data_IF_470249115901
#
_entry.id   IF_470249115901
#
_cell.length_a   1.000
_cell.length_b   1.000
_cell.length_c   1.000
_cell.angle_alpha   90.00
_cell.angle_beta   90.00
_cell.angle_gamma   90.00
#
_symmetry.space_group_name_H-M   'P 1'
#
loop_
_entity.id
_entity.type
_entity.pdbx_description
1 polymer ?
2 branched ?
3 water ?
#
# COMPACT_ATOMS: atom_id res chain seq x y z
N UNK A 2 -20.32 -20.56 11.32
CA UNK A 2 -20.02 -19.12 11.13
C UNK A 2 -18.51 -18.86 11.08
N UNK A 3 -18.05 -18.20 10.02
CA UNK A 3 -16.65 -17.75 9.99
C UNK A 3 -16.61 -16.23 10.09
N UNK A 4 -15.50 -15.69 10.60
CA UNK A 4 -15.34 -14.24 10.72
C UNK A 4 -14.19 -13.76 9.85
N UNK A 5 -14.40 -12.57 9.27
CA UNK A 5 -13.43 -11.90 8.40
C UNK A 5 -13.08 -10.56 9.02
N UNK A 6 -11.79 -10.34 9.27
CA UNK A 6 -11.29 -8.99 9.58
C UNK A 6 -10.95 -8.27 8.29
N UNK A 7 -11.41 -7.02 8.16
CA UNK A 7 -11.07 -6.20 6.99
C UNK A 7 -10.80 -4.74 7.33
N UNK A 8 -9.92 -4.12 6.57
CA UNK A 8 -9.64 -2.67 6.66
C UNK A 8 -10.36 -1.88 5.57
N UNK A 9 -11.21 -2.57 4.82
CA UNK A 9 -11.94 -1.94 3.75
C UNK A 9 -13.04 -1.03 4.31
N UNK A 10 -13.32 0.03 3.58
CA UNK A 10 -14.49 0.87 3.81
C UNK A 10 -15.15 1.17 2.50
N UNK A 11 -16.25 1.90 2.57
CA UNK A 11 -16.93 2.40 1.42
C UNK A 11 -17.38 1.32 0.46
N UNK A 12 -17.32 1.61 -0.85
CA UNK A 12 -17.63 0.63 -1.90
C UNK A 12 -16.87 -0.70 -1.79
N UNK A 13 -15.60 -0.66 -1.36
CA UNK A 13 -14.84 -1.91 -1.21
C UNK A 13 -15.44 -2.81 -0.15
N UNK A 14 -15.79 -2.21 0.98
CA UNK A 14 -16.45 -2.90 2.08
C UNK A 14 -17.80 -3.44 1.64
N UNK A 15 -18.54 -2.65 0.86
CA UNK A 15 -19.85 -3.10 0.40
C UNK A 15 -19.75 -4.35 -0.50
N UNK A 16 -18.75 -4.37 -1.39
CA UNK A 16 -18.43 -5.59 -2.15
C UNK A 16 -18.18 -6.80 -1.25
N UNK A 17 -17.33 -6.63 -0.24
CA UNK A 17 -16.99 -7.72 0.67
C UNK A 17 -18.24 -8.23 1.43
N UNK A 18 -19.10 -7.32 1.86
CA UNK A 18 -20.34 -7.68 2.57
C UNK A 18 -21.27 -8.48 1.65
N UNK A 19 -21.36 -8.07 0.38
CA UNK A 19 -22.16 -8.77 -0.62
C UNK A 19 -21.64 -10.17 -0.88
N UNK A 20 -20.32 -10.31 -1.04
CA UNK A 20 -19.73 -11.63 -1.25
C UNK A 20 -19.98 -12.54 -0.04
N UNK A 21 -20.01 -11.94 1.15
CA UNK A 21 -20.26 -12.70 2.38
C UNK A 21 -21.71 -13.20 2.42
N UNK A 22 -22.63 -12.34 2.00
CA UNK A 22 -24.05 -12.71 1.90
C UNK A 22 -24.23 -13.85 0.88
N UNK A 23 -23.70 -13.64 -0.33
CA UNK A 23 -23.72 -14.64 -1.38
C UNK A 23 -23.13 -16.02 -0.95
N UNK A 24 -22.04 -16.03 -0.18
CA UNK A 24 -21.46 -17.28 0.32
C UNK A 24 -22.36 -17.99 1.32
N UNK A 25 -23.15 -17.25 2.10
CA UNK A 25 -24.10 -17.88 2.99
C UNK A 25 -25.23 -18.62 2.23
N UNK A 26 -25.50 -18.22 0.99
CA UNK A 26 -26.54 -18.83 0.18
C UNK A 26 -25.99 -19.94 -0.71
N UNK A 27 -24.78 -19.76 -1.23
CA UNK A 27 -24.10 -20.84 -1.92
C UNK A 27 -23.20 -21.64 -0.95
N UNK A 28 -23.67 -21.84 0.29
CA UNK A 28 -22.87 -22.51 1.33
C UNK A 28 -23.68 -22.92 2.56
N UNK A 29 -24.52 -22.01 3.04
CA UNK A 29 -25.13 -22.14 4.36
C UNK A 29 -24.29 -21.64 5.54
N UNK A 30 -23.03 -21.28 5.28
CA UNK A 30 -22.14 -20.80 6.33
C UNK A 30 -22.27 -19.29 6.44
N UNK A 31 -22.61 -18.83 7.64
CA UNK A 31 -22.70 -17.40 7.95
C UNK A 31 -21.29 -16.78 7.95
N UNK A 32 -21.15 -15.63 7.30
CA UNK A 32 -19.88 -14.89 7.29
C UNK A 32 -20.07 -13.53 7.97
N UNK A 33 -19.33 -13.29 9.05
CA UNK A 33 -19.36 -12.01 9.72
C UNK A 33 -18.15 -11.15 9.28
N UNK A 34 -18.45 -10.01 8.67
CA UNK A 34 -17.41 -9.05 8.25
C UNK A 34 -17.19 -8.06 9.41
N UNK A 35 -15.97 -8.05 9.94
CA UNK A 35 -15.60 -7.20 11.07
C UNK A 35 -14.56 -6.19 10.58
N UNK A 36 -14.90 -4.91 10.73
CA UNK A 36 -13.99 -3.81 10.42
C UNK A 36 -12.95 -3.63 11.52
N UNK A 37 -11.72 -3.38 11.09
CA UNK A 37 -10.55 -3.21 11.94
C UNK A 37 -9.70 -2.16 11.22
N UNK A 38 -9.22 -1.13 11.96
CA UNK A 38 -8.32 -0.19 11.29
C UNK A 38 -7.04 -0.91 10.81
N UNK A 39 -6.60 -0.54 9.61
CA UNK A 39 -5.46 -1.17 8.95
C UNK A 39 -4.26 -1.30 9.86
N UNK A 40 -3.95 -0.22 10.58
CA UNK A 40 -2.72 -0.12 11.40
C UNK A 40 -2.76 -0.94 12.69
N UNK A 41 -3.92 -1.52 12.99
CA UNK A 41 -4.13 -2.39 14.15
C UNK A 41 -4.23 -3.89 13.83
N UNK A 42 -4.46 -4.24 12.56
CA UNK A 42 -4.75 -5.64 12.20
C UNK A 42 -3.61 -6.62 12.47
N UNK A 43 -2.41 -6.29 12.01
CA UNK A 43 -1.27 -7.23 12.11
C UNK A 43 -1.03 -7.68 13.56
N UNK A 44 -0.99 -6.72 14.49
CA UNK A 44 -0.75 -7.03 15.89
C UNK A 44 -1.91 -7.87 16.44
N UNK A 45 -3.14 -7.49 16.11
CA UNK A 45 -4.31 -8.21 16.59
C UNK A 45 -4.27 -9.66 16.16
N UNK A 46 -3.87 -9.90 14.91
CA UNK A 46 -3.84 -11.25 14.33
C UNK A 46 -2.70 -12.10 14.85
N UNK A 47 -1.51 -11.51 14.87
CA UNK A 47 -0.32 -12.24 15.32
C UNK A 47 -0.46 -12.66 16.79
N UNK A 48 -0.84 -11.70 17.64
CA UNK A 48 -1.02 -11.97 19.07
C UNK A 48 -2.27 -12.81 19.35
N UNK A 49 -3.38 -12.49 18.70
CA UNK A 49 -4.64 -13.22 18.92
C UNK A 49 -4.74 -14.61 18.32
N UNK A 50 -4.08 -14.86 17.19
CA UNK A 50 -4.31 -16.09 16.45
C UNK A 50 -4.06 -17.34 17.29
N UNK A 51 -2.87 -17.42 17.92
CA UNK A 51 -2.54 -18.62 18.70
C UNK A 51 -3.32 -18.76 20.00
N UNK A 52 -4.04 -17.72 20.40
CA UNK A 52 -4.92 -17.76 21.58
C UNK A 52 -6.39 -18.06 21.26
N UNK A 53 -6.71 -18.34 20.00
CA UNK A 53 -8.11 -18.54 19.59
C UNK A 53 -8.94 -17.27 19.46
N UNK A 54 -8.27 -16.12 19.40
CA UNK A 54 -8.92 -14.80 19.51
C UNK A 54 -8.97 -13.99 18.19
N UNK A 55 -8.40 -14.53 17.10
CA UNK A 55 -8.42 -13.82 15.79
C UNK A 55 -9.45 -14.40 14.81
N UNK A 56 -9.79 -13.61 13.79
CA UNK A 56 -10.71 -14.01 12.74
C UNK A 56 -10.21 -15.19 11.92
N UNK A 57 -11.13 -15.85 11.23
CA UNK A 57 -10.83 -17.01 10.40
C UNK A 57 -10.06 -16.62 9.16
N UNK A 58 -10.25 -15.40 8.68
CA UNK A 58 -9.47 -14.89 7.57
C UNK A 58 -9.32 -13.37 7.62
N UNK A 59 -8.33 -12.86 6.89
CA UNK A 59 -8.15 -11.40 6.75
C UNK A 59 -8.23 -11.13 5.27
N UNK A 60 -9.20 -10.28 4.91
CA UNK A 60 -9.39 -9.78 3.55
C UNK A 60 -9.22 -8.25 3.59
N UNK A 61 -8.06 -7.69 3.23
CA UNK A 61 -6.83 -8.35 2.82
C UNK A 61 -5.67 -7.84 3.67
N UNK A 62 -4.53 -8.49 3.59
CA UNK A 62 -3.30 -7.98 4.17
C UNK A 62 -2.32 -7.59 3.07
N UNK A 63 -1.47 -6.57 3.34
CA UNK A 63 -0.40 -6.23 2.41
C UNK A 63 0.71 -7.25 2.57
N UNK A 64 1.39 -7.54 1.48
CA UNK A 64 2.41 -8.59 1.48
C UNK A 64 3.64 -8.35 2.35
N UNK A 65 3.91 -7.11 2.74
CA UNK A 65 5.06 -6.87 3.60
C UNK A 65 4.89 -7.54 4.97
N UNK A 66 3.65 -7.82 5.37
CA UNK A 66 3.34 -8.52 6.62
C UNK A 66 3.64 -10.04 6.62
N UNK A 67 3.91 -10.62 5.45
CA UNK A 67 3.91 -12.10 5.28
C UNK A 67 5.01 -12.81 6.09
N UNK A 68 6.25 -12.36 5.96
CA UNK A 68 7.37 -12.94 6.70
C UNK A 68 7.17 -12.94 8.21
N UNK A 69 6.82 -11.79 8.80
CA UNK A 69 6.56 -11.72 10.23
C UNK A 69 5.39 -12.60 10.70
N UNK A 70 4.30 -12.60 9.94
CA UNK A 70 3.14 -13.41 10.27
C UNK A 70 3.43 -14.92 10.14
N UNK A 71 4.12 -15.29 9.06
CA UNK A 71 4.50 -16.68 8.80
C UNK A 71 5.43 -17.21 9.91
N UNK A 72 6.39 -16.40 10.32
CA UNK A 72 7.23 -16.74 11.49
C UNK A 72 6.45 -16.87 12.80
N UNK A 73 5.35 -16.12 12.96
CA UNK A 73 4.51 -16.26 14.14
C UNK A 73 3.61 -17.49 14.04
N UNK A 74 3.72 -18.20 12.93
CA UNK A 74 2.98 -19.44 12.73
C UNK A 74 1.52 -19.22 12.47
N UNK A 75 1.10 -17.99 12.19
CA UNK A 75 -0.34 -17.66 12.23
C UNK A 75 -1.04 -17.77 10.89
N UNK A 76 -0.28 -18.03 9.83
CA UNK A 76 -0.82 -18.11 8.46
C UNK A 76 -0.97 -19.57 8.03
N UNK A 77 -2.13 -19.90 7.49
CA UNK A 77 -2.35 -21.20 6.87
C UNK A 77 -1.71 -21.23 5.47
N UNK A 78 -0.78 -22.17 5.23
CA UNK A 78 -0.32 -22.43 3.86
C UNK A 78 -1.51 -22.80 2.96
N UNK A 79 -1.60 -22.18 1.78
CA UNK A 79 -2.79 -22.31 0.95
C UNK A 79 -2.56 -23.06 -0.38
N UNK A 80 -1.32 -23.40 -0.67
CA UNK A 80 -0.96 -24.03 -1.94
C UNK A 80 -1.68 -25.34 -2.19
N UNK A 81 -1.85 -26.13 -1.13
CA UNK A 81 -2.53 -27.42 -1.23
C UNK A 81 -4.03 -27.30 -1.62
N UNK A 82 -4.64 -26.12 -1.42
CA UNK A 82 -6.08 -25.91 -1.71
C UNK A 82 -6.38 -25.33 -3.10
N UNK A 83 -5.34 -25.06 -3.87
CA UNK A 83 -5.46 -24.34 -5.13
C UNK A 83 -4.86 -25.12 -6.30
N UNK A 84 -5.38 -24.85 -7.50
CA UNK A 84 -4.93 -25.51 -8.73
C UNK A 84 -3.80 -24.74 -9.41
N UNK A 85 -3.09 -25.45 -10.28
CA UNK A 85 -2.03 -24.86 -11.12
C UNK A 85 -2.62 -23.85 -12.09
N UNK A 86 -3.82 -24.12 -12.57
CA UNK A 86 -4.50 -23.19 -13.45
C UNK A 86 -4.69 -21.85 -12.74
N UNK A 87 -5.15 -21.88 -11.50
CA UNK A 87 -5.32 -20.65 -10.72
C UNK A 87 -3.95 -19.97 -10.61
N UNK A 88 -2.94 -20.71 -10.13
CA UNK A 88 -1.59 -20.17 -9.96
C UNK A 88 -0.94 -19.61 -11.23
N UNK A 89 -1.09 -20.34 -12.34
CA UNK A 89 -0.56 -19.92 -13.65
C UNK A 89 -1.10 -18.58 -14.13
N UNK A 90 -2.33 -18.27 -13.74
CA UNK A 90 -2.95 -17.02 -14.16
C UNK A 90 -2.50 -15.80 -13.33
N UNK A 91 -1.83 -16.05 -12.21
CA UNK A 91 -1.33 -14.97 -11.35
C UNK A 91 -0.02 -14.36 -11.88
N UNK A 92 0.09 -13.05 -11.77
CA UNK A 92 1.34 -12.35 -12.05
C UNK A 92 2.45 -12.87 -11.13
N UNK A 93 3.61 -13.14 -11.70
CA UNK A 93 4.79 -13.57 -10.96
C UNK A 93 5.13 -12.80 -9.69
N UNK A 94 5.10 -11.47 -9.74
CA UNK A 94 5.46 -10.67 -8.56
C UNK A 94 4.45 -10.88 -7.42
N UNK A 95 3.19 -11.12 -7.76
CA UNK A 95 2.15 -11.34 -6.75
C UNK A 95 2.31 -12.68 -6.06
N UNK A 96 2.66 -13.71 -6.85
CA UNK A 96 3.03 -15.00 -6.31
C UNK A 96 4.22 -14.85 -5.37
N UNK A 97 5.28 -14.17 -5.80
CA UNK A 97 6.48 -13.98 -4.99
C UNK A 97 6.18 -13.20 -3.72
N UNK A 98 5.32 -12.18 -3.81
CA UNK A 98 4.96 -11.35 -2.64
C UNK A 98 4.38 -12.21 -1.49
N UNK A 99 3.58 -13.23 -1.85
CA UNK A 99 2.94 -14.05 -0.83
C UNK A 99 3.58 -15.40 -0.60
N UNK A 100 4.80 -15.57 -1.13
CA UNK A 100 5.62 -16.77 -0.92
C UNK A 100 6.68 -16.50 0.15
N UNK A 101 6.70 -17.37 1.15
CA UNK A 101 7.66 -17.30 2.25
C UNK A 101 8.03 -18.72 2.73
N UNK A 102 9.32 -18.97 2.91
CA UNK A 102 9.80 -20.31 3.25
C UNK A 102 9.54 -21.31 2.13
N UNK A 103 9.54 -20.81 0.90
CA UNK A 103 9.20 -21.63 -0.27
C UNK A 103 7.73 -22.03 -0.40
N UNK A 104 6.86 -21.43 0.40
CA UNK A 104 5.45 -21.76 0.37
C UNK A 104 4.58 -20.54 0.11
N UNK A 105 3.46 -20.78 -0.56
CA UNK A 105 2.44 -19.76 -0.77
C UNK A 105 1.63 -19.60 0.54
N UNK A 106 1.64 -18.40 1.11
CA UNK A 106 1.08 -18.13 2.43
C UNK A 106 -0.23 -17.30 2.41
N UNK A 107 -0.77 -17.07 1.23
CA UNK A 107 -2.05 -16.39 1.08
C UNK A 107 -2.41 -16.36 -0.39
N UNK A 108 -3.61 -15.90 -0.69
CA UNK A 108 -4.08 -15.82 -2.08
C UNK A 108 -3.91 -14.38 -2.54
N UNK A 109 -2.97 -14.13 -3.49
CA UNK A 109 -2.73 -12.79 -3.99
C UNK A 109 -3.93 -12.30 -4.79
N UNK A 110 -4.37 -11.08 -4.51
CA UNK A 110 -5.61 -10.58 -5.09
C UNK A 110 -5.43 -9.29 -5.88
N UNK A 111 -4.86 -8.27 -5.24
CA UNK A 111 -4.80 -6.93 -5.83
C UNK A 111 -3.43 -6.32 -5.71
N UNK A 112 -3.07 -5.52 -6.71
CA UNK A 112 -1.83 -4.77 -6.70
C UNK A 112 -2.17 -3.30 -6.57
N UNK A 113 -1.26 -2.54 -5.95
CA UNK A 113 -1.50 -1.15 -5.68
C UNK A 113 -0.19 -0.41 -5.51
N UNK A 114 -0.26 0.90 -5.69
CA UNK A 114 0.85 1.78 -5.37
C UNK A 114 0.29 3.17 -5.19
N UNK A 115 1.03 4.05 -4.54
CA UNK A 115 0.69 5.46 -4.61
C UNK A 115 1.01 6.02 -5.99
N UNK A 116 0.35 7.13 -6.28
CA UNK A 116 0.52 7.87 -7.53
C UNK A 116 -0.02 9.30 -7.34
N UNK A 117 0.26 10.13 -8.33
CA UNK A 117 -0.29 11.46 -8.40
C UNK A 117 -1.71 11.33 -8.92
N UNK A 118 -2.68 11.54 -8.02
CA UNK A 118 -4.08 11.53 -8.36
C UNK A 118 -4.52 13.00 -8.37
N UNK A 119 -5.01 13.44 -9.52
CA UNK A 119 -5.36 14.85 -9.74
C UNK A 119 -6.82 15.01 -10.08
N UNK A 120 -7.45 15.99 -9.42
CA UNK A 120 -8.84 16.33 -9.64
C UNK A 120 -8.92 17.23 -10.88
N UNK A 121 -9.59 16.71 -11.90
CA UNK A 121 -9.69 17.35 -13.24
C UNK A 121 -10.51 18.65 -13.31
N UNK A 122 -11.18 19.00 -12.24
CA UNK A 122 -11.78 20.31 -12.06
C UNK A 122 -10.71 21.41 -11.87
N UNK A 123 -9.59 21.04 -11.24
CA UNK A 123 -8.45 21.93 -11.07
C UNK A 123 -7.34 21.70 -12.09
N UNK A 124 -7.17 20.45 -12.51
CA UNK A 124 -6.04 20.05 -13.32
C UNK A 124 -6.50 19.22 -14.51
N UNK A 125 -6.56 19.85 -15.67
CA UNK A 125 -7.04 19.15 -16.87
C UNK A 125 -6.04 18.10 -17.37
N UNK A 126 -4.77 18.45 -17.38
CA UNK A 126 -3.71 17.51 -17.80
C UNK A 126 -2.59 17.44 -16.77
N UNK A 127 -1.97 16.24 -16.62
CA UNK A 127 -0.99 16.10 -15.54
C UNK A 127 0.23 17.00 -15.77
N UNK A 128 0.79 17.58 -14.69
CA UNK A 128 2.01 18.37 -14.84
C UNK A 128 3.15 17.51 -15.40
N UNK A 129 3.87 18.03 -16.40
CA UNK A 129 4.88 17.26 -17.13
C UNK A 129 6.23 17.16 -16.41
N UNK A 130 6.50 18.11 -15.53
CA UNK A 130 7.77 18.20 -14.83
C UNK A 130 7.54 18.64 -13.39
N UNK A 131 8.59 18.53 -12.58
CA UNK A 131 8.58 19.06 -11.24
C UNK A 131 8.23 20.55 -11.21
N UNK A 132 8.80 21.31 -12.14
CA UNK A 132 8.70 22.77 -12.10
C UNK A 132 7.26 23.20 -12.42
N UNK A 133 6.68 22.51 -13.38
CA UNK A 133 5.29 22.73 -13.76
C UNK A 133 4.30 22.34 -12.64
N UNK A 134 4.61 21.24 -11.95
CA UNK A 134 3.84 20.78 -10.79
C UNK A 134 3.92 21.77 -9.66
N UNK A 135 5.15 22.18 -9.34
CA UNK A 135 5.40 23.13 -8.27
C UNK A 135 4.65 24.43 -8.49
N UNK A 136 4.75 24.98 -9.69
CA UNK A 136 4.10 26.25 -10.04
C UNK A 136 2.57 26.14 -9.90
N UNK A 137 2.01 25.05 -10.42
CA UNK A 137 0.59 24.77 -10.31
C UNK A 137 0.11 24.59 -8.86
N UNK A 138 0.83 23.76 -8.08
CA UNK A 138 0.43 23.45 -6.73
C UNK A 138 0.41 24.71 -5.85
N UNK A 139 1.42 25.56 -6.02
CA UNK A 139 1.50 26.82 -5.26
C UNK A 139 0.38 27.78 -5.68
N UNK A 140 0.12 27.83 -6.99
CA UNK A 140 -0.95 28.66 -7.55
C UNK A 140 -2.32 28.30 -7.01
N UNK A 141 -2.60 27.01 -6.93
CA UNK A 141 -3.93 26.54 -6.56
C UNK A 141 -4.12 26.51 -5.06
N UNK A 142 -3.05 26.78 -4.31
CA UNK A 142 -3.13 26.89 -2.86
C UNK A 142 -3.45 28.35 -2.49
N UNK A 143 -4.50 28.53 -1.68
CA UNK A 143 -5.06 29.84 -1.37
C UNK A 143 -5.58 29.86 0.10
N UNK A 144 -6.70 30.54 0.35
CA UNK A 144 -7.36 30.49 1.66
C UNK A 144 -7.87 29.10 2.02
N UNK A 145 -8.91 28.64 1.32
CA UNK A 145 -9.57 27.36 1.66
C UNK A 145 -9.29 26.19 0.68
N UNK A 146 -8.44 26.45 -0.32
CA UNK A 146 -8.13 25.45 -1.37
C UNK A 146 -6.66 25.06 -1.28
N UNK A 147 -6.37 23.82 -1.66
CA UNK A 147 -5.00 23.30 -1.62
C UNK A 147 -4.59 22.77 -2.98
N UNK A 148 -3.35 23.04 -3.37
CA UNK A 148 -2.83 22.52 -4.65
C UNK A 148 -2.32 21.09 -4.51
N UNK A 149 -1.66 20.80 -3.39
CA UNK A 149 -1.09 19.49 -3.11
C UNK A 149 -0.99 19.15 -1.63
N UNK A 150 -1.53 17.97 -1.28
CA UNK A 150 -1.49 17.47 0.05
C UNK A 150 -1.26 15.95 0.00
N UNK A 151 -0.64 15.44 1.05
CA UNK A 151 -0.45 13.99 1.20
C UNK A 151 -0.04 13.65 2.64
N UNK A 152 -0.09 12.36 2.97
CA UNK A 152 0.34 11.88 4.29
C UNK A 152 1.85 11.99 4.47
N UNK A 153 2.29 13.22 4.74
CA UNK A 153 3.71 13.58 4.73
C UNK A 153 4.60 12.84 5.73
N UNK A 154 4.04 12.47 6.88
CA UNK A 154 4.79 11.77 7.87
C UNK A 154 4.97 10.29 7.63
N UNK A 155 4.24 9.73 6.67
CA UNK A 155 4.22 8.27 6.44
C UNK A 155 5.41 7.75 5.59
N UNK A 156 6.17 6.77 6.10
CA UNK A 156 7.37 6.26 5.37
C UNK A 156 7.08 5.55 4.02
N UNK A 157 6.07 4.70 4.00
CA UNK A 157 5.52 4.13 2.75
C UNK A 157 5.19 5.19 1.67
N UNK A 158 4.45 6.23 2.03
CA UNK A 158 4.06 7.27 1.05
C UNK A 158 5.28 8.01 0.47
N UNK A 159 6.30 8.18 1.31
CA UNK A 159 7.54 8.87 0.94
C UNK A 159 8.62 8.03 0.27
N UNK A 160 8.46 6.70 0.26
CA UNK A 160 9.50 5.86 -0.33
C UNK A 160 9.90 6.30 -1.74
N UNK A 161 8.95 6.72 -2.56
CA UNK A 161 9.26 7.13 -3.93
C UNK A 161 10.31 8.23 -4.04
N UNK A 162 10.29 9.13 -3.08
CA UNK A 162 11.33 10.16 -2.98
C UNK A 162 12.68 9.52 -2.55
N UNK A 163 12.63 8.55 -1.66
CA UNK A 163 13.85 7.84 -1.28
C UNK A 163 14.47 7.08 -2.47
N UNK A 164 13.61 6.45 -3.28
CA UNK A 164 14.01 5.80 -4.53
C UNK A 164 14.60 6.79 -5.55
N UNK A 165 13.93 7.89 -5.79
CA UNK A 165 14.47 8.93 -6.65
C UNK A 165 15.92 9.33 -6.23
N UNK A 166 16.13 9.56 -4.94
CA UNK A 166 17.44 10.01 -4.45
C UNK A 166 18.50 8.91 -4.31
N UNK A 167 18.11 7.64 -4.51
CA UNK A 167 19.08 6.58 -4.79
C UNK A 167 18.90 5.23 -4.12
N UNK A 168 17.80 5.05 -3.37
CA UNK A 168 17.51 3.76 -2.71
C UNK A 168 16.75 2.85 -3.67
N UNK A 169 17.36 1.75 -4.10
CA UNK A 169 16.68 0.77 -4.97
C UNK A 169 15.45 0.19 -4.25
N UNK A 170 15.66 -0.18 -3.00
CA UNK A 170 14.60 -0.64 -2.14
C UNK A 170 15.06 -0.33 -0.73
N UNK A 171 14.45 -0.99 0.28
CA UNK A 171 14.77 -0.77 1.66
C UNK A 171 16.13 -1.37 1.98
N UNK A 172 16.37 -2.58 1.48
CA UNK A 172 17.58 -3.35 1.76
C UNK A 172 18.33 -3.70 0.48
N UNK A 173 19.65 -3.76 0.55
CA UNK A 173 20.48 -4.25 -0.55
C UNK A 173 20.24 -5.75 -0.79
N UNK A 174 20.30 -6.18 -2.04
CA UNK A 174 20.23 -7.61 -2.41
C UNK A 174 21.62 -8.22 -2.25
N UNK A 175 21.68 -9.43 -1.71
CA UNK A 175 22.95 -9.99 -1.25
C UNK A 175 23.40 -11.29 -1.90
N UNK A 176 24.64 -11.25 -2.38
CA UNK A 176 25.36 -12.41 -2.89
C UNK A 176 24.80 -12.78 -4.23
N UNK A 177 23.62 -13.40 -4.22
CA UNK A 177 22.85 -13.68 -5.43
C UNK A 177 21.37 -13.73 -5.09
N UNK A 178 20.75 -12.55 -5.01
CA UNK A 178 19.29 -12.43 -5.14
C UNK A 178 18.51 -12.09 -3.90
N UNK A 179 18.98 -12.53 -2.73
CA UNK A 179 18.23 -12.39 -1.47
C UNK A 179 18.57 -11.10 -0.72
N UNK A 180 17.55 -10.43 -0.18
CA UNK A 180 17.76 -9.20 0.58
C UNK A 180 18.63 -9.45 1.80
N UNK A 181 19.54 -8.52 2.07
CA UNK A 181 20.30 -8.52 3.30
C UNK A 181 19.74 -7.43 4.19
N UNK A 182 19.06 -7.82 5.28
CA UNK A 182 18.52 -6.85 6.25
C UNK A 182 19.59 -6.07 7.03
N UNK A 183 20.85 -6.49 6.94
CA UNK A 183 21.94 -5.78 7.58
C UNK A 183 22.40 -4.55 6.79
N UNK A 184 21.99 -4.47 5.52
CA UNK A 184 22.39 -3.37 4.62
C UNK A 184 21.22 -2.49 4.16
N UNK A 185 20.88 -1.48 4.96
CA UNK A 185 19.84 -0.52 4.57
C UNK A 185 20.32 0.27 3.36
N UNK A 186 19.37 0.74 2.55
CA UNK A 186 19.63 1.64 1.44
C UNK A 186 18.95 3.01 1.62
N UNK A 187 18.21 3.17 2.71
CA UNK A 187 17.43 4.39 2.94
C UNK A 187 18.07 5.35 3.95
N UNK A 188 19.29 5.03 4.41
CA UNK A 188 20.08 5.91 5.27
C UNK A 188 21.16 6.60 4.45
N UNK A 189 22.12 7.19 5.16
CA UNK A 189 23.25 7.87 4.53
C UNK A 189 22.82 9.06 3.70
N UNK A 190 23.47 9.26 2.56
CA UNK A 190 23.22 10.43 1.70
C UNK A 190 21.82 10.40 1.10
N UNK A 191 21.37 9.21 0.71
CA UNK A 191 20.04 9.04 0.10
C UNK A 191 19.00 9.57 1.07
N UNK A 192 19.11 9.11 2.33
CA UNK A 192 18.18 9.46 3.38
C UNK A 192 18.18 10.94 3.72
N UNK A 193 19.38 11.51 3.80
CA UNK A 193 19.52 12.95 4.08
C UNK A 193 18.86 13.79 2.97
N UNK A 194 19.09 13.43 1.72
CA UNK A 194 18.50 14.19 0.60
C UNK A 194 16.98 14.02 0.52
N UNK A 195 16.48 12.79 0.76
CA UNK A 195 15.05 12.55 0.79
C UNK A 195 14.40 13.38 1.87
N UNK A 196 14.96 13.34 3.07
CA UNK A 196 14.37 14.08 4.20
C UNK A 196 14.40 15.60 4.03
N UNK A 197 15.46 16.12 3.41
CA UNK A 197 15.50 17.57 3.07
C UNK A 197 14.43 17.98 2.04
N UNK A 198 14.27 17.19 0.99
CA UNK A 198 13.17 17.44 0.03
C UNK A 198 11.79 17.39 0.73
N UNK A 199 11.59 16.39 1.58
CA UNK A 199 10.34 16.30 2.34
C UNK A 199 10.18 17.53 3.24
N UNK A 200 11.22 17.91 3.96
CA UNK A 200 11.19 19.20 4.70
C UNK A 200 10.79 20.38 3.81
N UNK A 201 11.41 20.45 2.64
CA UNK A 201 11.21 21.55 1.71
C UNK A 201 9.76 21.64 1.26
N UNK A 202 9.08 20.49 1.19
CA UNK A 202 7.65 20.46 0.82
C UNK A 202 6.84 21.30 1.81
N UNK A 203 7.33 21.45 3.03
CA UNK A 203 6.66 22.29 4.02
C UNK A 203 7.33 23.67 4.09
N UNK A 204 8.63 23.72 4.35
CA UNK A 204 9.28 24.97 4.75
C UNK A 204 9.82 25.85 3.61
N UNK A 205 9.96 25.27 2.42
CA UNK A 205 10.45 26.03 1.28
C UNK A 205 9.34 26.25 0.30
N UNK A 206 8.73 25.15 -0.14
CA UNK A 206 7.72 25.20 -1.18
C UNK A 206 6.35 25.52 -0.61
N UNK A 207 6.17 25.36 0.72
CA UNK A 207 4.94 25.73 1.42
C UNK A 207 3.69 25.03 0.84
N UNK A 208 3.80 23.71 0.68
CA UNK A 208 2.71 22.93 0.07
C UNK A 208 1.93 22.13 1.12
N UNK A 209 2.64 21.55 2.07
CA UNK A 209 2.06 20.64 3.05
C UNK A 209 2.31 21.16 4.47
N UNK A 210 1.34 21.87 5.05
CA UNK A 210 1.53 22.40 6.40
C UNK A 210 1.48 21.37 7.52
N UNK A 211 1.70 21.84 8.74
CA UNK A 211 1.56 21.03 9.94
C UNK A 211 0.16 20.40 10.03
N UNK A 212 0.12 19.22 10.63
CA UNK A 212 -1.14 18.55 10.90
C UNK A 212 -1.65 17.63 9.81
N UNK A 213 -1.05 17.69 8.61
CA UNK A 213 -1.60 16.94 7.49
C UNK A 213 -1.23 15.45 7.54
N UNK A 214 -2.23 14.64 7.86
CA UNK A 214 -2.09 13.19 7.90
C UNK A 214 -2.98 12.58 6.81
N UNK A 215 -3.08 11.25 6.78
CA UNK A 215 -3.88 10.59 5.76
C UNK A 215 -5.27 11.22 5.63
N UNK A 216 -5.98 11.35 6.75
CA UNK A 216 -7.38 11.79 6.71
C UNK A 216 -7.61 13.21 6.24
N UNK A 217 -6.68 14.10 6.61
CA UNK A 217 -6.74 15.51 6.21
C UNK A 217 -6.65 15.61 4.69
N UNK A 218 -5.64 14.95 4.12
CA UNK A 218 -5.44 15.00 2.66
C UNK A 218 -6.55 14.28 1.90
N UNK A 219 -6.92 13.09 2.40
CA UNK A 219 -7.94 12.31 1.75
C UNK A 219 -9.28 13.03 1.83
N UNK A 220 -9.57 13.60 2.99
CA UNK A 220 -10.83 14.35 3.20
C UNK A 220 -10.95 15.51 2.23
N UNK A 221 -9.86 16.28 2.14
CA UNK A 221 -9.75 17.40 1.20
C UNK A 221 -10.00 17.04 -0.27
N UNK A 222 -9.47 15.90 -0.73
CA UNK A 222 -9.67 15.47 -2.12
C UNK A 222 -11.11 15.05 -2.39
N UNK A 223 -11.68 14.27 -1.47
CA UNK A 223 -13.10 13.87 -1.53
C UNK A 223 -14.03 15.06 -1.55
N UNK A 224 -13.75 16.05 -0.68
CA UNK A 224 -14.55 17.29 -0.60
C UNK A 224 -14.47 18.12 -1.87
N UNK A 225 -13.37 18.00 -2.61
CA UNK A 225 -13.17 18.76 -3.84
C UNK A 225 -12.38 20.04 -3.59
N UNK A 226 -11.79 20.16 -2.41
CA UNK A 226 -10.96 21.31 -2.06
C UNK A 226 -9.46 21.16 -2.46
N UNK A 227 -9.10 20.01 -3.05
CA UNK A 227 -7.69 19.65 -3.27
C UNK A 227 -7.37 19.21 -4.70
N UNK A 228 -6.46 19.97 -5.32
CA UNK A 228 -6.09 19.76 -6.70
C UNK A 228 -5.41 18.41 -6.95
N UNK A 229 -4.41 18.12 -6.12
CA UNK A 229 -3.54 16.95 -6.30
C UNK A 229 -3.27 16.26 -4.96
N UNK A 230 -3.30 14.93 -4.98
CA UNK A 230 -2.93 14.12 -3.82
C UNK A 230 -1.96 13.01 -4.25
N UNK A 231 -1.07 12.63 -3.37
CA UNK A 231 -0.27 11.44 -3.52
C UNK A 231 -1.01 10.37 -2.70
N UNK A 232 -1.67 9.44 -3.41
CA UNK A 232 -2.43 8.36 -2.77
C UNK A 232 -2.58 7.18 -3.74
N UNK A 233 -3.12 6.07 -3.24
CA UNK A 233 -3.25 4.85 -3.99
C UNK A 233 -4.67 4.43 -4.27
N UNK A 234 -4.82 3.32 -5.00
CA UNK A 234 -6.12 2.93 -5.55
C UNK A 234 -7.17 2.52 -4.50
N UNK A 235 -6.70 2.21 -3.29
CA UNK A 235 -7.58 1.98 -2.15
C UNK A 235 -8.51 3.13 -1.84
N UNK A 236 -8.18 4.33 -2.32
CA UNK A 236 -8.92 5.57 -2.03
C UNK A 236 -9.97 5.88 -3.11
N UNK A 237 -9.88 5.18 -4.25
CA UNK A 237 -10.67 5.48 -5.44
C UNK A 237 -12.14 5.17 -5.30
N UNK A 238 -12.49 4.17 -4.48
CA UNK A 238 -13.88 3.85 -4.20
C UNK A 238 -14.64 5.07 -3.72
N UNK A 239 -14.08 5.74 -2.71
CA UNK A 239 -14.69 6.94 -2.13
C UNK A 239 -14.62 8.14 -3.06
N UNK A 240 -13.58 8.22 -3.91
CA UNK A 240 -13.52 9.26 -4.96
C UNK A 240 -14.55 9.03 -6.08
N UNK A 241 -14.73 7.79 -6.52
CA UNK A 241 -15.78 7.44 -7.49
C UNK A 241 -17.15 7.78 -6.87
N UNK A 242 -17.36 7.42 -5.61
CA UNK A 242 -18.64 7.65 -4.92
C UNK A 242 -18.96 9.13 -4.74
N UNK A 243 -17.93 9.95 -4.48
CA UNK A 243 -18.10 11.40 -4.41
C UNK A 243 -18.07 12.04 -5.80
N UNK A 244 -18.05 11.21 -6.84
CA UNK A 244 -18.12 11.66 -8.24
C UNK A 244 -16.96 12.58 -8.69
N UNK A 245 -15.82 12.53 -8.00
CA UNK A 245 -14.61 13.28 -8.41
C UNK A 245 -14.09 12.69 -9.72
N UNK A 246 -13.86 13.55 -10.72
CA UNK A 246 -13.25 13.12 -11.97
C UNK A 246 -11.73 13.24 -11.84
N UNK A 247 -11.07 12.10 -11.60
CA UNK A 247 -9.64 12.08 -11.32
C UNK A 247 -8.86 11.50 -12.48
N UNK A 248 -7.59 11.91 -12.56
CA UNK A 248 -6.61 11.23 -13.39
C UNK A 248 -5.51 10.64 -12.50
N UNK A 249 -4.82 9.64 -13.04
CA UNK A 249 -3.71 8.97 -12.41
C UNK A 249 -2.45 9.24 -13.24
N UNK A 250 -1.41 9.71 -12.57
CA UNK A 250 -0.13 10.00 -13.20
C UNK A 250 1.02 9.66 -12.24
N UNK A 251 2.23 9.42 -12.78
CA UNK A 251 3.39 9.32 -11.91
C UNK A 251 3.63 10.63 -11.18
N UNK A 252 4.20 10.56 -9.99
CA UNK A 252 4.57 11.76 -9.29
C UNK A 252 5.84 12.28 -9.95
N UNK A 253 5.98 13.61 -10.10
CA UNK A 253 7.24 14.15 -10.61
C UNK A 253 8.48 13.80 -9.78
N UNK A 254 9.61 13.70 -10.45
CA UNK A 254 10.85 13.38 -9.80
C UNK A 254 11.28 14.62 -9.03
N UNK A 255 11.62 14.44 -7.73
CA UNK A 255 12.02 15.60 -6.92
C UNK A 255 13.29 16.25 -7.50
N UNK A 256 13.45 17.55 -7.29
CA UNK A 256 14.64 18.25 -7.78
C UNK A 256 15.89 17.78 -7.01
N UNK A 257 16.98 17.54 -7.74
CA UNK A 257 18.22 17.02 -7.15
C UNK A 257 18.38 15.49 -7.13
N UNK A 258 17.28 14.77 -7.35
CA UNK A 258 17.28 13.31 -7.39
C UNK A 258 17.88 12.79 -8.69
N UNK A 259 18.83 11.87 -8.56
CA UNK A 259 19.52 11.28 -9.70
C UNK A 259 18.71 10.23 -10.47
N UNK A 260 17.68 9.66 -9.81
CA UNK A 260 16.83 8.64 -10.40
C UNK A 260 15.37 9.06 -10.45
N UNK A 261 14.58 8.47 -11.38
CA UNK A 261 13.17 8.80 -11.35
C UNK A 261 12.43 8.42 -10.06
N UNK A 262 11.39 9.19 -9.74
CA UNK A 262 10.44 8.78 -8.72
C UNK A 262 9.92 7.35 -9.04
N UNK A 263 9.83 6.51 -8.01
CA UNK A 263 9.21 5.20 -8.14
C UNK A 263 8.69 4.72 -6.79
N UNK A 264 7.40 4.38 -6.72
CA UNK A 264 6.79 3.98 -5.44
C UNK A 264 6.99 2.50 -5.09
N UNK A 265 6.69 2.12 -3.85
CA UNK A 265 6.47 0.72 -3.49
C UNK A 265 5.28 0.14 -4.27
N UNK A 266 5.43 -1.11 -4.72
CA UNK A 266 4.34 -1.92 -5.17
C UNK A 266 3.93 -2.77 -3.99
N UNK A 267 2.63 -2.80 -3.75
CA UNK A 267 2.08 -3.57 -2.66
C UNK A 267 1.14 -4.58 -3.27
N UNK A 268 1.14 -5.78 -2.72
CA UNK A 268 0.17 -6.79 -3.10
C UNK A 268 -0.70 -7.07 -1.90
N UNK A 269 -2.01 -6.93 -2.09
CA UNK A 269 -2.99 -7.31 -1.08
C UNK A 269 -3.45 -8.74 -1.36
N UNK A 270 -3.50 -9.55 -0.31
CA UNK A 270 -3.95 -10.94 -0.45
C UNK A 270 -4.77 -11.41 0.71
N UNK A 271 -5.54 -12.47 0.46
CA UNK A 271 -6.34 -13.07 1.49
C UNK A 271 -5.48 -14.11 2.23
N UNK A 272 -5.52 -14.07 3.56
CA UNK A 272 -4.82 -15.06 4.37
C UNK A 272 -5.81 -15.76 5.29
N UNK A 273 -5.55 -17.04 5.52
CA UNK A 273 -6.38 -17.83 6.39
C UNK A 273 -5.62 -18.05 7.69
N UNK A 274 -6.34 -17.95 8.81
CA UNK A 274 -5.80 -18.19 10.14
C UNK A 274 -5.46 -19.67 10.32
N UNK A 275 -4.18 -19.96 10.60
CA UNK A 275 -3.72 -21.33 10.84
C UNK A 275 -4.44 -21.99 12.03
N UNK A 276 -5.02 -21.18 12.90
CA UNK A 276 -5.77 -21.64 14.07
C UNK A 276 -7.28 -21.58 13.89
N UNK A 277 -7.73 -21.41 12.65
CA UNK A 277 -9.17 -21.43 12.39
C UNK A 277 -9.77 -22.78 12.79
N UNK A 278 -10.82 -22.74 13.60
CA UNK A 278 -11.67 -23.92 13.82
C UNK A 278 -12.64 -24.26 12.69
N UNK A 279 -12.49 -23.60 11.53
CA UNK A 279 -13.34 -23.83 10.36
C UNK A 279 -12.56 -23.55 9.06
N UNK A 280 -11.36 -24.12 8.93
CA UNK A 280 -10.50 -23.85 7.76
C UNK A 280 -11.15 -24.19 6.43
N UNK A 281 -11.87 -25.30 6.37
CA UNK A 281 -12.51 -25.69 5.11
C UNK A 281 -13.37 -24.57 4.53
N UNK A 282 -14.29 -24.05 5.35
CA UNK A 282 -15.21 -23.00 4.89
C UNK A 282 -14.51 -21.66 4.68
N UNK A 283 -13.62 -21.31 5.59
CA UNK A 283 -12.73 -20.14 5.45
C UNK A 283 -11.95 -20.16 4.13
N UNK A 284 -11.33 -21.30 3.81
CA UNK A 284 -10.63 -21.45 2.54
C UNK A 284 -11.57 -21.35 1.33
N UNK A 285 -12.72 -22.03 1.39
CA UNK A 285 -13.67 -21.97 0.28
C UNK A 285 -14.13 -20.55 0.08
N UNK A 286 -14.40 -19.83 1.16
CA UNK A 286 -14.88 -18.45 1.03
C UNK A 286 -13.80 -17.55 0.44
N UNK A 287 -12.57 -17.70 0.92
CA UNK A 287 -11.43 -16.97 0.35
C UNK A 287 -11.31 -17.19 -1.16
N UNK A 288 -11.51 -18.43 -1.61
CA UNK A 288 -11.37 -18.75 -3.02
C UNK A 288 -12.46 -18.07 -3.84
N UNK A 289 -13.66 -17.90 -3.28
CA UNK A 289 -14.74 -17.19 -3.99
C UNK A 289 -14.37 -15.73 -4.28
N UNK A 290 -13.57 -15.12 -3.41
CA UNK A 290 -13.26 -13.69 -3.50
C UNK A 290 -12.25 -13.36 -4.60
N UNK A 291 -11.47 -14.35 -5.04
CA UNK A 291 -10.36 -14.10 -5.96
C UNK A 291 -10.55 -14.69 -7.36
N UNK A 292 -11.77 -15.09 -7.69
CA UNK A 292 -12.11 -15.41 -9.09
C UNK A 292 -11.98 -14.15 -9.95
N UNK A 293 -11.67 -14.37 -11.23
CA UNK A 293 -11.55 -13.28 -12.20
C UNK A 293 -12.66 -12.25 -12.09
N UNK A 294 -13.90 -12.75 -12.07
CA UNK A 294 -15.09 -11.92 -12.00
C UNK A 294 -15.17 -11.06 -10.74
N UNK A 295 -14.81 -11.65 -9.61
CA UNK A 295 -14.81 -10.89 -8.36
C UNK A 295 -13.67 -9.87 -8.27
N UNK A 296 -12.50 -10.22 -8.78
CA UNK A 296 -11.39 -9.27 -8.84
C UNK A 296 -11.74 -8.04 -9.68
N UNK A 297 -12.43 -8.27 -10.82
CA UNK A 297 -12.88 -7.21 -11.69
C UNK A 297 -13.92 -6.35 -10.99
N UNK A 298 -14.89 -7.00 -10.33
CA UNK A 298 -15.92 -6.31 -9.57
C UNK A 298 -15.30 -5.40 -8.50
N UNK A 299 -14.33 -5.94 -7.77
CA UNK A 299 -13.66 -5.15 -6.75
C UNK A 299 -13.00 -3.91 -7.37
N UNK A 300 -12.33 -4.06 -8.51
CA UNK A 300 -11.69 -2.91 -9.17
C UNK A 300 -12.72 -1.88 -9.56
N UNK A 301 -13.86 -2.35 -10.05
CA UNK A 301 -14.89 -1.44 -10.53
C UNK A 301 -15.52 -0.69 -9.38
N UNK A 302 -15.70 -1.36 -8.25
CA UNK A 302 -16.23 -0.73 -7.03
C UNK A 302 -15.27 0.30 -6.44
N UNK A 303 -13.99 -0.03 -6.50
CA UNK A 303 -12.93 0.79 -5.92
C UNK A 303 -11.89 1.20 -6.93
N UNK A 304 -10.79 0.46 -6.96
CA UNK A 304 -9.75 0.70 -7.95
C UNK A 304 -8.45 -0.07 -7.88
N UNK A 305 -8.29 -0.97 -6.91
CA UNK A 305 -7.06 -1.75 -6.81
C UNK A 305 -6.98 -2.74 -7.98
N UNK A 306 -5.78 -3.02 -8.43
CA UNK A 306 -5.59 -3.67 -9.72
C UNK A 306 -5.53 -5.19 -9.54
N UNK A 307 -6.36 -5.96 -10.28
CA UNK A 307 -6.22 -7.43 -10.20
C UNK A 307 -4.81 -7.96 -10.45
N UNK A 308 -4.40 -8.98 -9.69
CA UNK A 308 -3.14 -9.66 -9.97
C UNK A 308 -3.36 -10.88 -10.92
N UNK A 309 -4.61 -11.10 -11.33
CA UNK A 309 -4.92 -12.09 -12.36
C UNK A 309 -4.54 -11.51 -13.73
N UNK A 310 -3.58 -12.15 -14.40
CA UNK A 310 -3.26 -11.78 -15.80
C UNK A 310 -4.51 -11.65 -16.65
N UNK A 311 -5.33 -12.69 -16.62
CA UNK A 311 -6.62 -12.76 -17.32
C UNK A 311 -7.52 -11.53 -17.03
N UNK A 312 -7.79 -11.29 -15.74
CA UNK A 312 -8.64 -10.18 -15.32
C UNK A 312 -8.05 -8.81 -15.69
N UNK A 313 -6.72 -8.67 -15.61
CA UNK A 313 -6.05 -7.41 -15.98
C UNK A 313 -6.22 -7.05 -17.47
N UNK A 314 -6.00 -8.02 -18.36
CA UNK A 314 -6.17 -7.82 -19.80
C UNK A 314 -7.61 -7.42 -20.10
N UNK A 315 -8.55 -8.01 -19.36
CA UNK A 315 -9.95 -7.68 -19.52
C UNK A 315 -10.22 -6.19 -19.25
N UNK A 316 -9.52 -5.61 -18.26
CA UNK A 316 -9.66 -4.20 -17.94
C UNK A 316 -8.58 -3.31 -18.56
N UNK A 317 -7.93 -3.79 -19.61
CA UNK A 317 -6.80 -3.09 -20.21
C UNK A 317 -7.11 -1.62 -20.51
N UNK A 318 -8.36 -1.36 -20.92
CA UNK A 318 -8.81 -0.04 -21.31
C UNK A 318 -9.51 0.75 -20.20
N UNK A 319 -9.76 0.12 -19.05
CA UNK A 319 -10.27 0.85 -17.90
C UNK A 319 -9.24 1.95 -17.54
N UNK A 320 -9.72 3.16 -17.28
CA UNK A 320 -8.87 4.30 -16.98
C UNK A 320 -7.94 4.14 -15.76
N UNK A 321 -8.46 3.52 -14.71
CA UNK A 321 -7.70 3.25 -13.48
C UNK A 321 -6.61 2.21 -13.77
N UNK A 322 -6.97 1.16 -14.51
CA UNK A 322 -6.00 0.11 -14.81
C UNK A 322 -4.91 0.66 -15.76
N UNK A 323 -5.31 1.36 -16.82
CA UNK A 323 -4.36 2.00 -17.75
C UNK A 323 -3.45 3.01 -17.03
N UNK A 324 -4.03 3.80 -16.12
CA UNK A 324 -3.26 4.75 -15.33
C UNK A 324 -2.19 4.08 -14.47
N UNK A 325 -2.58 3.09 -13.69
CA UNK A 325 -1.61 2.38 -12.85
C UNK A 325 -0.62 1.49 -13.60
N UNK A 326 -0.96 1.06 -14.81
CA UNK A 326 -0.02 0.31 -15.66
C UNK A 326 1.19 1.14 -16.09
N UNK A 327 1.05 2.46 -16.03
CA UNK A 327 2.14 3.34 -16.38
C UNK A 327 2.95 3.72 -15.14
N UNK A 328 2.41 3.42 -13.95
CA UNK A 328 3.06 3.72 -12.68
C UNK A 328 3.79 2.50 -12.13
N UNK A 329 3.16 1.32 -12.20
CA UNK A 329 3.78 0.12 -11.59
C UNK A 329 5.19 -0.19 -12.05
N UNK A 330 5.47 -0.06 -13.36
CA UNK A 330 6.84 -0.34 -13.80
C UNK A 330 7.93 0.58 -13.25
N UNK A 331 7.54 1.73 -12.70
CA UNK A 331 8.50 2.64 -12.06
C UNK A 331 8.92 2.18 -10.66
N UNK A 332 8.14 1.28 -10.06
CA UNK A 332 8.24 0.95 -8.65
C UNK A 332 9.05 -0.28 -8.31
N UNK A 333 9.11 -0.60 -7.02
CA UNK A 333 9.72 -1.82 -6.51
C UNK A 333 8.77 -2.44 -5.48
N UNK A 334 8.59 -3.78 -5.50
CA UNK A 334 7.80 -4.39 -4.45
C UNK A 334 8.40 -4.18 -3.06
N UNK A 335 7.54 -3.92 -2.09
CA UNK A 335 7.94 -3.98 -0.70
C UNK A 335 8.63 -5.33 -0.41
N UNK A 336 9.62 -5.33 0.51
CA UNK A 336 10.13 -6.58 0.99
C UNK A 336 9.07 -7.27 1.85
N UNK A 337 9.03 -8.59 1.80
CA UNK A 337 8.10 -9.34 2.63
C UNK A 337 8.80 -10.03 3.80
N UNK A 338 10.08 -9.76 3.99
CA UNK A 338 10.86 -10.42 5.07
C UNK A 338 10.47 -9.92 6.46
N UNK A 339 10.68 -10.77 7.50
CA UNK A 339 10.23 -10.40 8.83
C UNK A 339 10.73 -9.06 9.33
N UNK A 340 11.95 -8.72 8.95
CA UNK A 340 12.64 -7.51 9.39
C UNK A 340 11.99 -6.20 8.91
N UNK A 341 11.25 -6.27 7.81
CA UNK A 341 10.50 -5.09 7.34
C UNK A 341 9.64 -4.47 8.45
N UNK A 342 9.03 -5.30 9.30
CA UNK A 342 8.23 -4.81 10.43
C UNK A 342 8.97 -3.89 11.40
N UNK A 343 10.28 -4.12 11.52
CA UNK A 343 11.17 -3.29 12.35
C UNK A 343 11.50 -1.92 11.72
N UNK A 344 11.44 -1.81 10.40
CA UNK A 344 11.91 -0.59 9.70
C UNK A 344 10.92 0.58 9.75
N UNK A 345 9.63 0.29 9.58
CA UNK A 345 8.62 1.33 9.41
C UNK A 345 8.58 2.35 10.55
N UNK A 346 8.68 1.87 11.78
CA UNK A 346 8.58 2.76 12.95
C UNK A 346 9.67 3.84 12.98
N UNK A 347 10.94 3.42 13.08
CA UNK A 347 12.05 4.40 13.07
C UNK A 347 12.12 5.21 11.76
N UNK A 348 11.75 4.60 10.64
CA UNK A 348 11.74 5.30 9.34
C UNK A 348 10.75 6.45 9.36
N UNK A 349 9.54 6.18 9.82
CA UNK A 349 8.51 7.18 9.96
C UNK A 349 8.77 8.17 11.09
N UNK A 350 9.43 7.71 12.14
CA UNK A 350 9.86 8.59 13.22
C UNK A 350 10.87 9.62 12.69
N UNK A 351 11.78 9.16 11.84
CA UNK A 351 12.77 10.06 11.23
C UNK A 351 12.10 11.17 10.43
N UNK A 352 11.09 10.81 9.63
CA UNK A 352 10.41 11.77 8.76
C UNK A 352 9.65 12.80 9.58
N UNK A 353 8.91 12.33 10.57
CA UNK A 353 8.19 13.22 11.46
C UNK A 353 9.13 14.19 12.21
N UNK A 354 10.29 13.72 12.64
CA UNK A 354 11.31 14.58 13.26
C UNK A 354 11.86 15.63 12.29
N UNK A 355 12.12 15.18 11.06
CA UNK A 355 12.64 16.07 10.03
C UNK A 355 11.67 17.24 9.77
N UNK A 356 10.39 16.93 9.63
CA UNK A 356 9.37 17.92 9.24
C UNK A 356 8.78 18.72 10.41
N UNK A 357 9.16 18.36 11.63
CA UNK A 357 8.63 19.03 12.82
C UNK A 357 9.18 20.46 12.92
N UNK A 358 10.47 20.64 12.63
CA UNK A 358 11.10 21.96 12.66
C UNK A 358 12.07 22.18 11.48
N UNK A 359 12.16 23.45 10.99
CA UNK A 359 13.17 23.86 9.98
C UNK A 359 14.62 23.53 10.33
N UNK A 360 14.96 23.58 11.62
CA UNK A 360 16.34 23.44 12.09
C UNK A 360 16.74 21.98 12.38
N UNK A 361 15.94 21.03 11.93
CA UNK A 361 16.19 19.63 12.25
C UNK A 361 17.45 19.13 11.56
N UNK A 362 18.33 18.50 12.34
CA UNK A 362 19.57 17.94 11.82
C UNK A 362 19.25 16.66 11.06
N UNK A 363 19.06 16.81 9.74
CA UNK A 363 18.76 15.69 8.86
C UNK A 363 19.85 14.62 8.90
N UNK A 364 21.11 15.05 8.94
CA UNK A 364 22.27 14.16 9.05
C UNK A 364 22.19 13.23 10.28
N UNK A 365 21.89 13.79 11.44
CA UNK A 365 21.84 13.01 12.70
C UNK A 365 20.56 12.17 12.80
N UNK A 366 19.44 12.75 12.38
CA UNK A 366 18.16 12.05 12.31
C UNK A 366 18.33 10.74 11.52
N UNK A 367 18.94 10.84 10.34
CA UNK A 367 19.18 9.65 9.52
C UNK A 367 20.15 8.67 10.21
N UNK A 368 21.18 9.21 10.86
CA UNK A 368 22.13 8.37 11.61
C UNK A 368 21.42 7.56 12.71
N UNK A 369 20.61 8.25 13.50
CA UNK A 369 19.84 7.65 14.58
C UNK A 369 18.80 6.65 14.07
N UNK A 370 18.11 7.00 12.97
CA UNK A 370 17.18 6.08 12.33
C UNK A 370 17.86 4.76 12.00
N UNK A 371 18.97 4.87 11.28
CA UNK A 371 19.81 3.71 10.93
C UNK A 371 20.27 2.91 12.16
N UNK A 372 20.66 3.64 13.22
CA UNK A 372 21.09 3.03 14.49
C UNK A 372 19.95 2.26 15.17
N UNK A 373 18.81 2.91 15.31
CA UNK A 373 17.56 2.30 15.83
C UNK A 373 17.10 1.04 15.08
N UNK A 374 17.15 1.08 13.75
CA UNK A 374 16.80 -0.07 12.92
C UNK A 374 17.80 -1.22 13.08
N UNK A 375 19.09 -0.91 13.11
CA UNK A 375 20.14 -1.95 13.31
C UNK A 375 19.91 -2.68 14.63
N UNK A 376 19.66 -1.90 15.67
CA UNK A 376 19.37 -2.42 17.01
C UNK A 376 18.11 -3.30 17.05
N UNK A 377 17.06 -2.88 16.33
CA UNK A 377 15.78 -3.62 16.32
C UNK A 377 15.89 -4.93 15.56
N UNK A 378 16.72 -4.97 14.53
CA UNK A 378 16.95 -6.20 13.77
C UNK A 378 17.80 -7.21 14.57
N UNK A 379 19.01 -6.81 14.96
CA UNK A 379 20.00 -7.72 15.59
C UNK A 379 19.46 -8.71 16.61
X LIG B 1 -7.07 1.87 4.35
X LIG B 1 -6.82 1.14 3.03
X LIG B 1 -5.38 0.65 3.00
X LIG B 1 -4.42 1.83 3.19
X LIG B 1 -4.71 2.56 4.51
X LIG B 1 -3.87 3.86 4.63
X LIG B 1 -7.05 0.91 5.41
X LIG B 1 -7.76 0.06 2.85
X LIG B 1 -5.09 -0.05 1.77
X LIG B 1 -3.11 1.33 3.31
X LIG B 1 -6.09 2.88 4.59
X LIG B 1 -4.17 4.57 5.84
X LIG B 2 -2.18 1.79 2.31
X LIG B 2 -1.48 0.58 1.72
X LIG B 2 -0.60 -0.07 2.79
X LIG B 2 0.35 0.91 3.47
X LIG B 2 -0.42 2.12 3.95
X LIG B 2 0.53 3.19 4.49
X LIG B 2 -2.46 -0.37 1.28
X LIG B 2 0.14 -1.15 2.22
X LIG B 2 1.02 0.25 4.57
X LIG B 2 -1.22 2.69 2.88
X LIG B 2 -0.09 4.02 5.48
X LIG B 3 2.41 0.09 4.38
X LIG B 3 2.74 -1.30 4.88
X LIG B 3 2.53 -1.39 6.39
X LIG B 3 3.32 -0.28 7.06
X LIG B 3 2.98 1.11 6.50
X LIG B 3 3.86 2.23 7.08
X LIG B 3 1.93 -2.28 4.20
X LIG B 3 2.96 -2.66 6.86
X LIG B 3 3.04 -0.34 8.46
X LIG B 3 3.17 1.10 5.08
X LIG B 3 3.20 3.49 6.87
#
# INVERSE_FOLDING_TARGET
MKITVWTHFGGPELEWLKEQARTFERTSGTKVEVVEVPFAEIKQKFILGAPQGQAADLVVTVPHDWVGEMAQAGVLEPVGKYVTQAYLADLQGVAVEAFTFGGRLMGLPAFAESVALIYNKKYVKEPPRTWEEFLALAQKLTTGATFGFLYNIGDPYFNFGFFKAFGAENVFAKDAKGNLDPTKLLIGGEVGEKALQFIKDLRFKYNLVPEGVDYGVADGAFKDGALAMILNGPWALGDYKKAKVDFGIAPFPVPPGAKNPWGPFLGVQGVVVNAYSKNKTQAVNFAKTLVTGRNLVAFNQAGGRIPVSKSAVKQLEKDPVVAGFSKVFPLGAPMPNIPEMGKVWGPWGNAISLAIQRPDSNVKKIVEDMVAEIKKAIGRHHHHHH
GLC C1 C2 C3 C4 C5 C6 O1 O2 O3 O4 O5 O6
GLC C1 C2 C3 C4 C5 C6 O2 O3 O4 O5 O6
GLC C1 C2 C3 C4 C5 C6 O2 O3 O4 O5 O6
#
